data_IF_449786582732
#
_entry.id   IF_449786582732
#
_cell.length_a   1.000
_cell.length_b   1.000
_cell.length_c   1.000
_cell.angle_alpha   90.00
_cell.angle_beta   90.00
_cell.angle_gamma   90.00
#
_symmetry.space_group_name_H-M   'P 1'
#
loop_
_entity.id
_entity.type
_entity.pdbx_description
1 polymer ?
#
# COMPACT_ATOMS: atom_id res chain seq x y z
N UNK A 1 17.21 59.99 14.49
CA UNK A 1 17.87 59.23 13.71
C UNK A 1 17.50 57.79 13.57
N UNK A 2 17.23 57.63 12.62
CA UNK A 2 17.01 56.00 12.22
C UNK A 2 17.75 54.84 12.49
N UNK A 3 17.92 54.08 13.35
CA UNK A 3 18.73 53.23 13.25
C UNK A 3 18.42 51.77 12.66
N UNK A 4 19.09 51.64 11.39
CA UNK A 4 18.80 50.69 10.89
C UNK A 4 19.49 49.42 11.31
N UNK A 5 19.15 48.30 12.85
CA UNK A 5 19.12 47.14 13.27
C UNK A 5 19.17 45.68 12.18
N UNK A 6 20.57 45.29 11.61
CA UNK A 6 20.22 44.11 10.86
C UNK A 6 19.24 43.15 11.60
N UNK A 7 18.35 42.86 10.52
CA UNK A 7 17.80 41.57 10.39
C UNK A 7 18.44 40.70 10.72
N UNK A 8 18.53 39.68 11.64
CA UNK A 8 18.83 38.18 12.13
C UNK A 8 18.75 37.86 10.88
N UNK A 9 19.74 36.95 9.95
CA UNK A 9 19.51 35.69 9.14
C UNK A 9 19.46 35.05 9.94
N UNK A 10 17.75 34.38 10.28
CA UNK A 10 17.03 33.18 10.15
C UNK A 10 18.12 31.81 9.36
N UNK A 11 18.99 30.76 10.49
CA UNK A 11 19.23 29.97 9.70
C UNK A 11 18.38 29.81 8.42
N UNK A 12 18.75 29.79 7.29
CA UNK A 12 18.13 29.14 5.98
C UNK A 12 17.80 28.02 6.19
N UNK A 13 16.45 27.52 6.41
CA UNK A 13 16.02 26.22 6.08
C UNK A 13 16.80 25.72 5.21
N UNK A 14 17.49 24.66 5.09
CA UNK A 14 18.17 23.81 3.94
C UNK A 14 17.41 23.47 2.92
N UNK A 15 17.50 23.95 2.00
CA UNK A 15 16.98 23.93 0.59
C UNK A 15 17.21 22.64 -0.51
N UNK A 16 18.41 21.77 0.08
CA UNK A 16 18.61 21.00 -0.71
C UNK A 16 17.85 19.52 -0.43
N UNK A 17 16.82 18.96 -1.53
CA UNK A 17 15.81 18.31 -1.52
C UNK A 17 16.50 17.04 -0.89
N UNK A 18 16.94 16.70 0.38
CA UNK A 18 16.97 14.86 0.17
C UNK A 18 15.76 14.40 -0.85
N UNK A 19 16.65 13.63 -1.54
CA UNK A 19 15.90 12.49 -2.55
C UNK A 19 15.02 12.50 -1.89
N UNK A 20 13.87 12.01 -1.68
CA UNK A 20 12.75 11.60 -1.21
C UNK A 20 12.57 9.99 -1.97
N UNK A 21 13.45 8.98 -1.71
CA UNK A 21 12.97 7.81 -2.06
C UNK A 21 12.23 7.41 -1.83
N UNK A 22 10.90 7.14 -2.51
CA UNK A 22 9.43 6.51 -2.65
C UNK A 22 9.65 5.49 -1.84
N UNK A 23 8.95 4.76 -1.06
CA UNK A 23 9.19 3.52 -0.49
C UNK A 23 8.39 2.70 -1.69
N UNK A 24 8.92 1.94 -1.92
CA UNK A 24 8.52 -0.08 -2.45
C UNK A 24 8.37 -0.96 -1.41
N UNK A 25 7.63 -1.71 -1.56
CA UNK A 25 7.27 -2.96 -0.82
C UNK A 25 8.63 -3.83 -1.26
N UNK A 26 9.07 -4.00 -2.32
CA UNK A 26 10.74 -4.85 -2.56
C UNK A 26 11.57 -4.20 -1.84
N UNK A 27 11.64 -2.84 -1.29
CA UNK A 27 12.69 -2.36 -0.34
C UNK A 27 13.04 -3.46 1.03
N UNK A 28 11.83 -4.20 1.21
CA UNK A 28 12.25 -5.26 2.35
C UNK A 28 12.25 -6.78 2.20
N UNK A 29 13.39 -6.98 2.36
CA UNK A 29 14.16 -8.38 1.80
C UNK A 29 13.48 -9.16 2.53
N UNK A 30 12.49 -9.19 3.65
CA UNK A 30 12.04 -10.26 4.26
C UNK A 30 10.20 -10.03 4.66
N UNK A 31 10.18 -9.07 3.52
CA UNK A 31 8.54 -8.96 3.27
C UNK A 31 7.85 -10.19 2.41
N UNK A 32 7.10 -10.83 2.60
CA UNK A 32 6.26 -12.42 1.82
C UNK A 32 5.25 -12.02 1.41
N UNK A 33 4.94 -10.85 1.30
CA UNK A 33 3.44 -10.62 0.45
C UNK A 33 3.13 -9.35 0.80
N UNK A 34 2.68 -8.36 -0.41
CA UNK A 34 1.99 -6.95 -0.10
C UNK A 34 1.06 -7.12 -1.30
N UNK A 35 -0.30 -6.84 -0.99
CA UNK A 35 -1.57 -6.83 -1.81
C UNK A 35 -1.63 -5.30 -2.14
N UNK A 36 -1.95 -4.90 -3.12
CA UNK A 36 -2.58 -3.48 -3.35
C UNK A 36 -3.70 -3.65 -4.12
N UNK A 37 -5.03 -3.25 -3.35
CA UNK A 37 -6.43 -3.37 -3.79
C UNK A 37 -7.17 -2.40 -4.73
N UNK A 38 -5.51 -1.05 -4.72
CA UNK A 38 -5.70 0.21 -5.20
C UNK A 38 -5.16 -0.09 -6.72
N UNK A 39 -4.68 -1.12 -6.88
CA UNK A 39 -3.94 -1.12 -8.00
C UNK A 39 -5.30 -2.57 -8.84
N UNK A 40 -6.11 -2.74 -7.97
CA UNK A 40 -7.17 -3.71 -9.01
C UNK A 40 -8.39 -3.57 -9.38
N UNK A 41 -8.73 -3.64 -10.04
CA UNK A 41 -10.49 -3.12 -10.98
C UNK A 41 -11.18 -4.05 -9.96
N UNK A 42 -12.24 -2.78 -9.79
CA UNK A 42 -13.68 -2.81 -9.05
C UNK A 42 -13.93 -4.51 -9.41
N UNK A 43 -14.42 -5.06 -8.29
CA UNK A 43 -14.48 -6.58 -9.01
C UNK A 43 -15.61 -7.01 -7.73
N UNK A 44 -16.83 -7.51 -7.90
CA UNK A 44 -17.75 -8.27 -6.75
C UNK A 44 -17.69 -10.05 -6.51
N UNK A 45 -16.16 -9.99 -7.34
CA UNK A 45 -15.50 -11.26 -6.81
C UNK A 45 -14.09 -11.44 -7.06
N UNK A 46 -13.10 -11.26 -6.21
CA UNK A 46 -11.84 -11.08 -6.05
C UNK A 46 -10.87 -12.45 -6.35
N UNK A 47 -10.67 -13.44 -7.37
CA UNK A 47 -10.20 -14.38 -7.30
C UNK A 47 -9.05 -14.37 -6.95
N UNK A 48 -7.78 -13.21 -7.37
CA UNK A 48 -6.78 -13.12 -7.69
C UNK A 48 -6.19 -11.61 -7.11
N UNK A 49 -5.09 -11.51 -5.62
CA UNK A 49 -4.51 -10.43 -5.60
C UNK A 49 -3.06 -10.14 -5.70
N UNK A 50 -2.85 -9.25 -6.76
CA UNK A 50 -0.83 -9.76 -7.23
C UNK A 50 -0.25 -9.10 -5.84
N UNK A 51 0.82 -10.51 -6.31
CA UNK A 51 2.12 -9.92 -5.04
C UNK A 51 2.93 -8.54 -5.79
N UNK A 52 2.97 -7.66 -4.53
CA UNK A 52 4.18 -6.26 -5.27
C UNK A 52 5.32 -6.53 -4.10
N UNK A 53 5.36 -7.46 -3.06
CA UNK A 53 6.76 -7.45 -2.69
C UNK A 53 7.49 -8.13 -3.58
N UNK A 54 7.37 -8.86 -4.42
CA UNK A 54 8.59 -9.33 -5.10
C UNK A 54 8.81 -10.92 -4.99
N UNK A 55 8.11 -11.38 -3.85
CA UNK A 55 8.50 -12.73 -3.96
C UNK A 55 7.69 -13.71 -4.47
N UNK A 56 6.17 -13.26 -5.37
CA UNK A 56 5.92 -14.12 -6.03
C UNK A 56 4.38 -14.54 -5.31
N UNK A 57 4.05 -14.40 -4.85
CA UNK A 57 3.39 -15.00 -3.21
C UNK A 57 1.84 -14.78 -3.63
N UNK A 58 1.43 -14.23 -5.08
CA UNK A 58 0.50 -14.34 -5.39
C UNK A 58 -1.32 -14.78 -4.26
N UNK A 59 -2.05 -13.92 -3.92
CA UNK A 59 -3.32 -14.05 -2.91
C UNK A 59 -4.30 -14.53 -4.21
N UNK A 60 -5.07 -15.85 -3.36
CA UNK A 60 -6.02 -16.54 -4.55
C UNK A 60 -6.92 -17.25 -3.82
N UNK A 61 -8.23 -16.95 -4.61
CA UNK A 61 -9.07 -18.08 -3.75
C UNK A 61 -10.15 -17.99 -5.29
N UNK A 62 -10.46 -19.49 -5.36
CA UNK A 62 -10.96 -20.31 -6.53
C UNK A 62 -12.61 -20.72 -6.41
N UNK A 63 -12.83 -20.50 -4.76
CA UNK A 63 -14.84 -20.98 -4.89
C UNK A 63 -15.62 -19.55 -4.74
N UNK A 64 -16.23 -19.93 -5.26
CA UNK A 64 -16.97 -18.61 -5.90
C UNK A 64 -17.97 -17.76 -4.54
N UNK A 65 -18.11 -18.72 -3.77
CA UNK A 65 -18.74 -18.23 -2.79
C UNK A 65 -17.93 -17.90 -1.24
N UNK A 66 -16.49 -18.31 -1.24
CA UNK A 66 -15.76 -17.62 -0.67
C UNK A 66 -14.92 -16.77 -1.20
N UNK A 67 -15.22 -15.90 -2.13
CA UNK A 67 -14.23 -14.58 -2.97
C UNK A 67 -15.03 -13.29 -2.34
N UNK A 68 -13.87 -12.70 -1.38
CA UNK A 68 -13.99 -11.28 -1.06
C UNK A 68 -14.64 -10.17 -2.53
N UNK A 69 -15.31 -9.09 -2.09
CA UNK A 69 -14.89 -8.27 -3.31
C UNK A 69 -14.11 -6.83 -3.41
N UNK A 70 -13.76 -6.03 -4.09
CA UNK A 70 -13.16 -4.86 -4.13
C UNK A 70 -14.29 -3.61 -4.07
N UNK A 71 -14.48 -2.69 -2.91
CA UNK A 71 -15.00 -1.93 -2.84
C UNK A 71 -13.94 -0.05 -3.02
N UNK A 72 -14.57 0.40 -4.05
CA UNK A 72 -13.94 1.51 -4.02
C UNK A 72 -13.67 2.89 -3.26
N UNK A 73 -14.57 2.72 -1.90
CA UNK A 73 -14.56 4.15 -1.09
C UNK A 73 -14.47 3.28 0.28
N UNK A 74 -13.02 2.12 0.23
CA UNK A 74 -13.17 1.78 1.38
C UNK A 74 -12.04 2.51 2.54
N UNK A 75 -10.83 2.29 3.03
CA UNK A 75 -10.09 3.37 3.71
C UNK A 75 -9.28 4.05 3.16
N UNK A 76 -9.51 4.80 3.88
CA UNK A 76 -9.09 6.24 3.49
C UNK A 76 -9.38 6.63 2.34
N UNK A 77 -10.46 6.42 1.68
CA UNK A 77 -11.36 6.68 0.23
C UNK A 77 -10.38 5.61 -0.39
N UNK A 78 -9.60 5.20 -0.31
CA UNK A 78 -8.96 3.73 -0.95
C UNK A 78 -9.73 2.92 -1.91
N UNK A 79 -9.25 2.21 -2.71
CA UNK A 79 -10.14 0.59 -2.36
C UNK A 79 -9.56 -0.08 -1.41
N UNK A 80 -10.68 -0.86 -0.87
CA UNK A 80 -10.24 -1.82 -0.29
C UNK A 80 -11.15 -3.30 -0.51
N UNK A 81 -10.54 -4.27 -0.21
CA UNK A 81 -10.69 -5.62 -0.32
C UNK A 81 -11.81 -5.91 1.04
N UNK A 82 -13.25 -6.14 0.72
CA UNK A 82 -14.55 -6.40 1.73
C UNK A 82 -14.37 -8.17 1.94
N UNK A 83 -14.48 -8.57 2.86
CA UNK A 83 -14.71 -9.45 3.62
C UNK A 83 -16.21 -9.96 4.40
N UNK A 84 -17.05 -10.32 3.72
CA UNK A 84 -18.25 -10.36 4.45
C UNK A 84 -18.23 -10.70 5.50
N UNK A 85 -17.86 -11.60 6.52
CA UNK A 85 -17.40 -12.45 7.48
C UNK A 85 -18.14 -13.02 7.56
N UNK A 86 -18.75 -14.48 6.47
CA UNK A 86 -18.98 -15.36 6.84
C UNK A 86 -18.02 -16.65 6.20
N UNK A 87 -17.63 -16.36 4.93
CA UNK A 87 -16.65 -17.42 4.38
C UNK A 87 -15.68 -16.79 3.09
N UNK A 88 -15.57 -15.48 3.21
CA UNK A 88 -14.87 -14.59 2.39
C UNK A 88 -13.32 -15.09 2.74
N UNK A 89 -12.27 -15.48 1.94
CA UNK A 89 -10.69 -15.62 2.55
C UNK A 89 -10.03 -15.46 1.17
N UNK A 90 -9.15 -14.96 1.42
CA UNK A 90 -7.47 -15.30 0.40
C UNK A 90 -6.47 -15.64 1.11
N UNK A 91 -5.53 -16.81 0.06
CA UNK A 91 -4.69 -17.34 0.56
C UNK A 91 -3.44 -17.20 0.25
N UNK A 92 -2.23 -17.04 0.61
CA UNK A 92 -0.92 -17.01 0.33
C UNK A 92 -0.43 -18.08 0.21
N UNK A 93 0.10 -18.93 -0.98
CA UNK A 93 1.04 -19.74 -0.96
C UNK A 93 2.72 -19.43 -0.71
N UNK A 94 2.64 -19.11 1.05
CA UNK A 94 4.04 -18.50 1.55
C UNK A 94 4.38 -20.05 2.21
N UNK A 95 5.67 -20.37 1.66
CA UNK A 95 6.31 -21.33 2.70
C UNK A 95 7.06 -20.76 3.73
N UNK A 96 6.43 -20.52 4.90
CA UNK A 96 7.34 -19.79 5.92
C UNK A 96 8.65 -20.24 5.76
N UNK A 97 9.89 -19.73 6.05
CA UNK A 97 11.14 -20.04 6.64
C UNK A 97 11.65 -21.03 7.64
#
# INVERSE_FOLDING_TARGET
>A
MLKLLGRGMAPAKSTTPTPVIPFAPTDYANLIYWGKPQDEALTTSLALLSDNSGQGNDATQTVEGEKPDIIATGIGSKNAISFDGIDDILRINAIAP
#
